data_IF_367827672098
#
_entry.id   IF_367827672098
#
_cell.length_a   1.000
_cell.length_b   1.000
_cell.length_c   1.000
_cell.angle_alpha   90.00
_cell.angle_beta   90.00
_cell.angle_gamma   90.00
#
_symmetry.space_group_name_H-M   'P 1'
#
loop_
_entity.id
_entity.type
_entity.pdbx_description
1 polymer ?
#
# COMPACT_ATOMS: atom_id res chain seq x y z
N UNK A 1 14.40 -16.53 7.66
CA UNK A 1 12.56 -16.23 7.49
C UNK A 1 12.85 -13.89 7.68
N UNK A 2 12.46 -13.72 6.44
CA UNK A 2 12.50 -12.05 6.63
C UNK A 2 11.02 -11.80 7.64
N UNK A 3 11.02 -10.36 8.02
CA UNK A 3 9.21 -9.83 8.89
C UNK A 3 8.37 -9.69 8.06
N UNK A 4 8.33 -10.36 6.97
CA UNK A 4 7.32 -10.36 5.89
C UNK A 4 6.65 -11.52 5.66
N UNK A 5 5.60 -11.97 5.91
CA UNK A 5 5.19 -13.32 5.69
C UNK A 5 4.72 -13.50 3.75
N UNK A 6 4.46 -12.24 3.36
CA UNK A 6 4.10 -12.45 2.34
C UNK A 6 5.25 -12.75 1.13
N UNK A 7 6.48 -12.12 1.36
CA UNK A 7 7.67 -12.57 0.96
C UNK A 7 8.24 -13.79 0.97
N UNK A 8 8.04 -14.49 2.52
CA UNK A 8 8.58 -15.22 2.85
C UNK A 8 7.57 -16.70 2.07
N UNK A 9 6.69 -16.65 1.64
CA UNK A 9 5.50 -17.36 0.50
C UNK A 9 5.54 -16.76 -0.23
N UNK A 10 6.56 -16.34 -1.20
CA UNK A 10 6.61 -15.63 -2.65
C UNK A 10 5.76 -15.05 -3.08
N UNK A 11 4.28 -14.84 -2.07
CA UNK A 11 3.06 -13.91 -2.69
C UNK A 11 3.54 -12.64 -2.86
N UNK A 12 4.53 -12.28 -2.65
CA UNK A 12 5.08 -10.86 -3.18
C UNK A 12 6.10 -10.56 -2.75
N UNK A 13 6.86 -9.84 -4.45
CA UNK A 13 8.37 -9.42 -4.50
C UNK A 13 8.58 -8.38 -4.42
N UNK A 14 8.20 -7.00 -4.05
CA UNK A 14 8.08 -5.63 -4.13
C UNK A 14 9.06 -5.07 -3.07
N UNK A 15 9.39 -6.08 -2.68
CA UNK A 15 11.31 -5.77 -1.31
C UNK A 15 12.37 -6.57 -1.67
N UNK A 16 13.02 -6.02 -3.01
CA UNK A 16 13.56 -7.11 -3.76
C UNK A 16 15.24 -7.36 -2.26
N UNK A 17 15.36 -6.31 -1.79
CA UNK A 17 16.06 -6.56 -0.70
C UNK A 17 16.32 -7.24 0.69
N UNK A 18 14.75 -7.49 0.67
CA UNK A 18 14.48 -7.89 2.24
C UNK A 18 15.37 -8.79 2.89
N UNK A 19 15.86 -10.09 2.07
CA UNK A 19 16.43 -10.80 2.79
C UNK A 19 17.86 -10.15 3.34
N UNK A 20 18.83 -9.12 2.56
CA UNK A 20 19.80 -8.65 3.46
C UNK A 20 19.78 -8.35 4.42
N UNK A 21 20.29 -8.54 5.75
CA UNK A 21 20.66 -7.49 6.66
C UNK A 21 20.60 -5.99 6.47
N UNK A 22 20.24 -5.55 7.39
CA UNK A 22 19.97 -4.30 6.75
C UNK A 22 21.66 -3.26 6.78
N UNK A 23 22.50 -3.53 7.50
CA UNK A 23 23.65 -2.73 7.29
C UNK A 23 24.72 -3.29 6.11
N UNK A 24 23.99 -4.61 5.19
CA UNK A 24 24.63 -4.65 4.33
C UNK A 24 23.79 -3.91 3.39
N UNK A 25 22.15 -3.54 3.15
CA UNK A 25 21.55 -2.70 2.23
C UNK A 25 21.95 -1.41 2.56
N UNK A 26 22.53 -0.81 3.53
CA UNK A 26 23.24 0.62 3.95
C UNK A 26 24.36 0.47 3.18
N UNK A 27 25.29 -0.29 3.33
CA UNK A 27 26.74 -0.33 2.21
C UNK A 27 26.55 -0.49 1.31
N UNK A 28 25.54 -1.71 0.52
CA UNK A 28 25.68 -1.67 -1.06
C UNK A 28 24.90 -0.08 -1.36
N UNK A 29 23.95 0.41 -1.21
CA UNK A 29 23.63 1.98 -0.82
C UNK A 29 24.71 2.80 -1.56
N UNK A 30 25.56 2.87 0.12
CA UNK A 30 26.46 3.72 -0.06
C UNK A 30 27.48 3.37 -1.25
N UNK A 31 27.94 1.64 -1.71
CA UNK A 31 28.90 2.01 -2.58
C UNK A 31 28.08 1.99 -3.97
N UNK A 32 26.74 1.77 -4.29
CA UNK A 32 26.55 2.40 -5.22
C UNK A 32 26.67 4.00 -5.77
N UNK A 33 26.61 4.77 -4.11
CA UNK A 33 26.02 6.17 -4.82
C UNK A 33 27.70 6.67 -4.69
N UNK A 34 28.56 6.30 -4.10
CA UNK A 34 30.37 6.29 -4.87
C UNK A 34 30.43 6.22 -5.73
N UNK A 35 29.84 5.16 -6.45
CA UNK A 35 30.01 4.64 -7.98
C UNK A 35 29.17 5.94 -8.85
N UNK A 36 27.96 5.87 -8.68
CA UNK A 36 27.39 6.82 -9.44
C UNK A 36 27.90 8.28 -9.37
N UNK A 37 28.57 8.47 -8.68
CA UNK A 37 29.08 10.05 -8.16
C UNK A 37 30.57 9.81 -8.64
N UNK A 38 31.42 8.86 -9.24
CA UNK A 38 32.88 8.57 -9.48
C UNK A 38 33.60 9.73 -10.12
N UNK A 39 33.17 10.30 -11.34
CA UNK A 39 33.39 11.54 -12.01
C UNK A 39 33.23 12.58 -11.55
N UNK A 40 32.72 12.86 -10.38
CA UNK A 40 32.48 14.30 -9.48
C UNK A 40 33.29 14.52 -8.21
N UNK A 41 33.43 15.63 -7.74
CA UNK A 41 34.70 15.57 -6.87
C UNK A 41 33.86 16.41 -5.83
N UNK A 42 33.32 14.83 -4.92
CA UNK A 42 32.46 15.24 -3.90
C UNK A 42 33.49 15.48 -2.84
N UNK A 43 33.18 16.52 -1.67
CA UNK A 43 33.93 17.40 -0.65
C UNK A 43 33.54 16.42 0.58
N UNK A 44 32.87 15.63 0.93
CA UNK A 44 32.63 15.37 2.09
C UNK A 44 31.28 13.94 1.42
N UNK A 45 31.47 13.05 2.41
CA UNK A 45 30.29 11.96 2.43
C UNK A 45 29.73 11.24 3.44
N UNK A 46 28.74 11.59 4.13
CA UNK A 46 28.15 11.54 5.27
C UNK A 46 27.63 10.46 5.39
N UNK A 47 27.66 9.82 6.82
CA UNK A 47 26.59 8.73 7.20
C UNK A 47 25.65 8.51 6.37
N UNK A 48 25.03 7.45 6.19
CA UNK A 48 23.28 6.97 5.62
C UNK A 48 22.35 7.61 7.08
N UNK A 49 21.65 7.87 6.95
CA UNK A 49 20.23 8.02 7.70
C UNK A 49 19.44 6.65 7.88
N UNK A 50 19.58 5.73 8.73
CA UNK A 50 18.41 4.80 8.81
C UNK A 50 16.68 4.73 8.90
N UNK A 51 16.50 4.11 8.29
CA UNK A 51 15.09 4.36 7.92
C UNK A 51 14.47 3.06 9.16
N UNK A 52 13.47 3.25 9.67
CA UNK A 52 13.03 2.16 10.39
C UNK A 52 12.42 0.75 9.45
N UNK A 53 12.65 -0.62 10.12
CA UNK A 53 12.11 -1.63 8.78
C UNK A 53 11.04 -2.08 8.70
N UNK A 54 10.03 -1.03 9.50
CA UNK A 54 8.30 -1.46 9.52
C UNK A 54 7.63 -0.16 9.58
N UNK A 55 6.11 -0.37 9.21
CA UNK A 55 5.38 1.16 9.51
C UNK A 55 5.72 2.24 8.89
N UNK A 56 7.08 2.15 8.25
CA UNK A 56 7.31 3.50 7.53
C UNK A 56 6.91 4.25 6.31
N UNK A 57 6.23 3.78 5.80
CA UNK A 57 5.76 3.89 4.79
C UNK A 57 4.12 4.63 4.65
N UNK A 58 3.54 5.67 5.08
CA UNK A 58 2.18 6.15 5.29
C UNK A 58 1.31 6.36 3.59
N UNK A 59 1.67 6.08 2.57
CA UNK A 59 0.92 6.10 1.63
C UNK A 59 1.09 4.60 1.02
N UNK A 60 -0.72 3.95 1.12
CA UNK A 60 -0.90 2.84 0.65
C UNK A 60 -1.44 3.37 -0.74
N UNK A 61 -0.81 2.47 -2.49
CA UNK A 61 -1.65 2.14 -3.49
C UNK A 61 -1.98 0.93 -3.70
N UNK A 62 -3.48 0.17 -3.33
CA UNK A 62 -3.74 -0.86 -3.69
C UNK A 62 -4.14 -1.11 -4.89
N UNK A 63 -3.91 -2.03 -5.39
CA UNK A 63 -4.49 -2.33 -6.96
C UNK A 63 -6.14 -3.33 -6.31
N UNK A 64 -7.06 -2.93 -6.71
CA UNK A 64 -8.12 -4.07 -6.42
C UNK A 64 -8.38 -5.11 -7.75
N UNK A 65 -8.72 -5.77 -7.45
CA UNK A 65 -8.83 -7.28 -7.61
C UNK A 65 -9.99 -8.07 -7.46
N UNK A 66 -10.70 -8.68 -8.43
CA UNK A 66 -11.51 -9.19 -7.76
C UNK A 66 -11.09 -11.08 -7.62
N UNK A 67 -11.86 -11.78 -6.45
CA UNK A 67 -11.36 -13.41 -6.37
C UNK A 67 -12.27 -14.13 -5.94
N UNK A 68 -12.42 -15.34 -5.29
CA UNK A 68 -13.52 -16.34 -4.70
C UNK A 68 -14.58 -15.59 -3.72
N UNK A 69 -13.61 -15.30 -2.85
CA UNK A 69 -14.48 -14.43 -1.94
C UNK A 69 -14.56 -12.73 -2.03
N UNK A 70 -14.69 -12.22 -2.94
CA UNK A 70 -15.27 -10.72 -3.71
C UNK A 70 -13.83 -9.97 -4.01
N UNK A 71 -13.77 -8.47 -3.76
CA UNK A 71 -12.48 -7.50 -4.01
C UNK A 71 -11.99 -8.09 -3.04
N UNK A 72 -10.46 -7.77 -3.39
CA UNK A 72 -9.15 -7.71 -2.60
C UNK A 72 -7.90 -6.60 -2.82
N UNK A 73 -7.62 -6.13 -1.82
CA UNK A 73 -6.25 -5.04 -2.11
C UNK A 73 -5.19 -5.33 -2.24
N UNK A 74 -4.50 -5.45 -3.59
CA UNK A 74 -3.04 -5.88 -3.30
C UNK A 74 -2.20 -5.08 -4.44
N UNK A 75 -1.32 -6.28 -4.96
CA UNK A 75 -0.64 -5.72 -6.29
C UNK A 75 -0.97 -6.06 -8.00
N UNK A 76 -1.54 -7.11 -8.03
CA UNK A 76 -2.31 -7.78 -9.34
C UNK A 76 -2.64 -8.56 -9.37
N UNK A 77 -2.69 -9.72 -8.43
CA UNK A 77 -2.75 -11.51 -8.60
C UNK A 77 -3.98 -11.92 -7.58
N UNK A 78 -4.56 -11.58 -7.44
CA UNK A 78 -5.95 -12.00 -6.45
C UNK A 78 -5.77 -12.11 -5.13
N UNK A 79 -4.47 -11.98 -4.40
CA UNK A 79 -4.39 -11.75 -3.60
C UNK A 79 -4.07 -10.32 -2.93
N UNK A 80 -4.88 -10.51 -1.31
CA UNK A 80 -4.98 -9.60 -0.36
C UNK A 80 -3.24 -8.84 0.56
N UNK A 81 -2.96 -7.86 0.20
CA UNK A 81 -1.88 -7.23 0.88
C UNK A 81 -2.02 -6.51 2.21
N UNK A 82 -2.99 -6.21 2.42
CA UNK A 82 -3.38 -5.20 3.52
C UNK A 82 -2.71 -4.71 4.49
N UNK A 83 -2.26 -6.56 5.02
CA UNK A 83 -1.38 -7.00 6.10
C UNK A 83 -0.15 -6.17 6.19
N UNK A 84 0.53 -5.71 4.63
CA UNK A 84 1.80 -5.23 4.50
C UNK A 84 2.72 -4.34 5.84
N UNK A 85 3.54 -4.96 6.09
CA UNK A 85 4.14 -4.49 7.40
C UNK A 85 5.34 -3.28 6.94
N UNK A 86 4.97 -2.91 5.30
CA UNK A 86 5.44 -1.41 5.83
C UNK A 86 4.52 -0.54 5.73
N UNK A 87 3.32 -1.05 6.30
CA UNK A 87 2.29 0.12 6.59
C UNK A 87 2.14 -0.36 8.33
N UNK A 88 2.15 0.72 9.38
CA UNK A 88 2.05 0.50 10.75
C UNK A 88 0.28 -0.20 10.96
N UNK A 89 0.52 -0.55 12.38
CA UNK A 89 -0.73 -1.15 12.59
C UNK A 89 -2.48 -0.71 12.11
N UNK A 90 -2.43 0.72 12.60
CA UNK A 90 -3.73 1.53 12.23
C UNK A 90 -4.41 1.55 10.44
N UNK A 91 -3.15 1.74 9.32
CA UNK A 91 -3.04 1.74 8.41
C UNK A 91 -3.89 0.37 7.91
N UNK A 92 -3.28 -0.71 8.24
CA UNK A 92 -3.46 -1.77 8.11
C UNK A 92 -4.81 -2.47 8.52
N UNK A 93 -5.25 -1.77 9.62
CA UNK A 93 -6.68 -2.02 10.43
C UNK A 93 -7.67 -1.32 8.99
N UNK A 94 -7.34 0.04 8.64
CA UNK A 94 -7.98 1.08 8.22
C UNK A 94 -8.23 0.09 6.14
N UNK A 95 -7.12 -0.21 5.81
CA UNK A 95 -7.43 -1.38 4.74
C UNK A 95 -8.04 -2.35 4.56
N UNK A 96 -8.17 -3.28 5.80
CA UNK A 96 -8.89 -4.45 6.20
C UNK A 96 -10.64 -4.05 5.95
N UNK A 97 -10.58 -3.10 7.10
CA UNK A 97 -12.37 -2.33 7.41
C UNK A 97 -12.40 -1.85 5.88
N UNK A 98 -11.43 -1.26 4.97
CA UNK A 98 -12.45 -0.53 3.23
C UNK A 98 -12.17 -1.91 2.72
N UNK A 99 -11.28 -3.24 2.47
CA UNK A 99 -11.53 -4.15 1.99
C UNK A 99 -12.95 -5.15 2.30
N UNK A 100 -13.07 -5.06 3.46
CA UNK A 100 -14.63 -5.90 3.89
C UNK A 100 -15.63 -5.06 3.52
N UNK A 101 -15.60 -3.58 3.50
CA UNK A 101 -16.68 -2.70 3.46
C UNK A 101 -16.93 -2.83 1.98
N UNK A 102 -16.02 -2.73 0.97
CA UNK A 102 -16.17 -2.88 -0.49
C UNK A 102 -16.56 -4.80 -1.19
N UNK A 103 -16.41 -5.44 0.02
CA UNK A 103 -17.04 -6.88 -0.36
C UNK A 103 -18.48 -6.69 0.27
N UNK A 104 -18.45 -6.19 0.97
CA UNK A 104 -20.25 -6.35 1.69
C UNK A 104 -20.83 -5.71 0.87
N UNK A 105 -20.82 -4.42 0.44
CA UNK A 105 -21.27 -3.97 -1.02
C UNK A 105 -21.55 -4.85 -2.40
N UNK A 106 -20.70 -5.48 -2.48
CA UNK A 106 -20.52 -6.37 -3.60
C UNK A 106 -19.55 -5.28 -5.18
N UNK A 107 -18.66 -5.24 -4.44
CA UNK A 107 -18.18 -3.53 -5.57
C UNK A 107 -17.61 -4.85 -6.41
N UNK A 108 -17.41 -4.65 -7.76
CA UNK A 108 -16.48 -5.30 -8.77
C UNK A 108 -15.54 -4.76 -8.90
N UNK A 109 -14.06 -5.43 -8.96
CA UNK A 109 -13.07 -4.40 -9.36
C UNK A 109 -12.67 -4.29 -11.26
N UNK A 110 -12.22 -3.61 -11.74
CA UNK A 110 -11.70 -3.30 -12.98
C UNK A 110 -10.76 -4.20 -13.52
N UNK A 111 -11.33 -5.07 -14.46
CA UNK A 111 -10.61 -6.04 -15.27
C UNK A 111 -10.47 -4.86 -16.53
N UNK A 112 -8.84 -4.75 -16.69
CA UNK A 112 -8.10 -4.21 -17.83
C UNK A 112 -8.40 -4.67 -19.21
N UNK A 113 -8.00 -6.39 -18.96
CA UNK A 113 -8.35 -7.40 -19.94
C UNK A 113 -9.80 -7.13 -21.05
N UNK A 114 -11.12 -7.16 -19.89
CA UNK A 114 -12.45 -7.58 -20.64
C UNK A 114 -12.96 -5.85 -20.29
N UNK A 115 -12.29 -5.09 -19.84
CA UNK A 115 -12.83 -3.56 -19.93
C UNK A 115 -14.06 -3.31 -18.87
N UNK A 116 -14.31 -4.56 -18.18
CA UNK A 116 -15.24 -4.35 -17.29
C UNK A 116 -14.98 -4.20 -15.73
N UNK A 117 -16.17 -3.72 -15.15
CA UNK A 117 -15.76 -3.17 -13.82
C UNK A 117 -15.58 -2.04 -13.65
N UNK A 118 -15.74 -1.37 -12.50
CA UNK A 118 -15.12 0.19 -11.65
C UNK A 118 -13.69 0.18 -10.75
N UNK A 119 -13.96 -0.11 -9.99
CA UNK A 119 -12.82 -0.19 -8.85
C UNK A 119 -11.31 -0.59 -9.42
N UNK A 120 -10.43 0.37 -9.91
CA UNK A 120 -9.51 0.02 -10.21
C UNK A 120 -8.03 0.19 -8.91
N UNK A 121 -8.63 1.22 -8.22
CA UNK A 121 -7.41 1.36 -6.99
C UNK A 121 -7.99 2.30 -6.05
N UNK A 122 -7.10 1.69 -4.98
CA UNK A 122 -7.80 2.15 -3.11
C UNK A 122 -6.70 2.62 -2.45
N UNK A 123 -6.70 4.05 -2.38
CA UNK A 123 -5.17 5.21 -2.01
C UNK A 123 -5.83 5.02 -0.53
N UNK A 124 -4.71 4.96 0.16
CA UNK A 124 -5.00 5.46 1.73
C UNK A 124 -3.58 5.96 1.85
N UNK A 125 -3.71 7.76 2.72
CA UNK A 125 -2.65 8.78 3.19
C UNK A 125 -2.77 8.58 4.50
N UNK A 126 -1.51 8.66 5.51
CA UNK A 126 -1.80 8.88 6.46
C UNK A 126 -0.90 9.82 7.02
N UNK A 127 -1.36 11.10 7.54
CA UNK A 127 -0.38 11.97 7.93
C UNK A 127 0.23 11.51 9.22
N UNK A 128 1.50 12.00 8.94
CA UNK A 128 2.96 11.70 10.17
C UNK A 128 2.50 12.37 11.16
N UNK A 129 1.77 13.94 11.04
CA UNK A 129 1.43 14.53 11.98
C UNK A 129 0.89 14.58 13.59
N UNK A 130 -0.37 14.00 12.66
CA UNK A 130 -1.72 13.60 13.32
C UNK A 130 -2.27 12.05 13.26
N UNK A 131 -1.68 11.52 12.87
CA UNK A 131 -2.45 10.09 12.04
C UNK A 131 -3.72 9.89 11.49
N UNK A 132 -4.12 11.16 11.05
CA UNK A 132 -5.19 11.23 10.27
C UNK A 132 -5.26 10.77 8.85
N UNK A 133 -6.42 10.65 7.98
CA UNK A 133 -6.37 9.35 6.57
C UNK A 133 -7.12 10.04 6.09
N UNK A 134 -6.62 10.13 5.02
CA UNK A 134 -7.34 10.18 3.21
C UNK A 134 -7.53 8.54 2.77
N UNK A 135 -8.43 8.65 2.66
CA UNK A 135 -8.95 7.30 1.68
C UNK A 135 -9.26 7.94 -0.03
N UNK A 136 -9.26 7.31 -0.91
CA UNK A 136 -9.29 7.80 -2.14
C UNK A 136 -9.51 6.37 -3.01
N UNK A 137 -11.16 6.46 -3.62
CA UNK A 137 -11.12 5.76 -4.56
C UNK A 137 -11.07 6.12 -5.71
N UNK A 138 -10.69 5.04 -6.78
CA UNK A 138 -10.10 5.39 -8.22
C UNK A 138 -10.98 4.54 -9.11
N UNK A 139 -12.22 4.98 -10.02
CA UNK A 139 -13.03 4.30 -10.59
C UNK A 139 -12.89 4.55 -11.95
N UNK A 140 -13.26 3.72 -12.82
CA UNK A 140 -13.77 3.68 -14.41
C UNK A 140 -14.56 4.83 -14.75
N UNK A 141 -15.51 4.95 -14.01
CA UNK A 141 -16.67 6.24 -14.29
C UNK A 141 -17.19 5.99 -12.95
N UNK A 142 -18.33 7.13 -13.50
CA UNK A 142 -18.92 7.74 -12.10
C UNK A 142 -20.19 6.47 -11.79
N UNK A 143 -20.21 5.26 -12.72
CA UNK A 143 -21.18 4.32 -12.43
C UNK A 143 -21.88 3.71 -11.14
N UNK A 144 -20.68 3.52 -10.01
CA UNK A 144 -20.36 3.26 -8.36
C UNK A 144 -20.33 4.69 -7.50
N UNK A 145 -20.17 5.80 -7.86
CA UNK A 145 -20.23 6.65 -6.93
C UNK A 145 -21.43 6.86 -6.04
N UNK A 146 -22.57 6.97 -6.52
CA UNK A 146 -23.95 7.30 -5.62
C UNK A 146 -23.99 6.08 -4.76
N UNK A 147 -23.93 4.69 -5.36
CA UNK A 147 -23.05 3.22 -4.30
C UNK A 147 -22.79 3.61 -2.90
N UNK A 148 -21.73 4.20 -3.42
CA UNK A 148 -19.81 4.08 -2.57
C UNK A 148 -20.77 5.65 -1.38
N UNK A 149 -21.27 6.81 -2.06
CA UNK A 149 -21.27 7.74 -1.43
C UNK A 149 -22.66 6.97 -0.25
N UNK A 150 -23.97 6.40 -0.60
CA UNK A 150 -25.25 6.32 0.22
C UNK A 150 -24.72 5.16 0.87
N UNK A 151 -23.14 4.71 1.23
CA UNK A 151 -22.70 3.69 2.05
C UNK A 151 -21.45 4.55 2.84
N UNK A 152 -21.07 5.36 2.72
CA UNK A 152 -19.82 5.97 3.19
C UNK A 152 -20.32 6.63 4.91
N UNK A 153 -20.92 6.63 5.13
CA UNK A 153 -21.58 6.60 6.89
C UNK A 153 -20.97 5.39 7.61
N UNK A 154 -21.22 4.17 6.91
CA UNK A 154 -20.98 3.28 7.51
C UNK A 154 -19.58 3.09 7.39
N UNK A 155 -18.55 3.23 6.48
CA UNK A 155 -17.60 2.74 6.62
C UNK A 155 -16.71 4.14 7.59
N UNK A 156 -17.59 5.47 7.78
CA UNK A 156 -16.46 6.06 8.58
C UNK A 156 -16.95 5.92 9.93
N UNK A 157 -17.78 4.99 10.13
CA UNK A 157 -18.39 4.74 11.70
C UNK A 157 -17.38 3.72 12.33
N UNK A 158 -16.70 2.64 11.36
CA UNK A 158 -16.03 1.99 11.43
C UNK A 158 -14.82 2.73 11.66
N UNK A 159 -14.10 3.84 11.38
CA UNK A 159 -12.68 3.97 10.84
C UNK A 159 -12.88 6.25 11.22
N UNK A 160 -12.77 6.10 12.43
CA UNK A 160 -12.74 8.05 12.90
C UNK A 160 -11.64 8.88 12.66
N UNK A 161 -10.87 7.48 12.49
CA UNK A 161 -9.42 8.41 11.53
C UNK A 161 -9.40 8.63 10.14
N UNK A 162 -10.00 8.54 9.61
CA UNK A 162 -10.65 8.69 8.47
C UNK A 162 -11.62 10.00 7.72
N UNK A 163 -10.53 11.14 7.37
CA UNK A 163 -11.26 12.52 7.72
C UNK A 163 -11.39 13.31 6.23
N UNK A 164 -10.81 12.54 5.11
CA UNK A 164 -11.05 12.97 3.80
C UNK A 164 -11.26 11.62 3.01
N UNK A 165 -12.06 11.74 1.85
CA UNK A 165 -12.43 10.44 1.13
C UNK A 165 -12.72 10.95 -0.08
#
# INVERSE_FOLDING_TARGET
MSFCSYYDTQVCHSCSQIDLFYAEQLTEKSAHLHKALEAFRVQEWLKPVASQLKGFRNKAKMVASNSDEGIVLGLSDEVSLINCPLYDISMQTVLEHTQNWLRGLGIKAYDVKKKKGELKYVLLTRSSYNGTMMLRFVLRSHGILSRLEGNLESLTALIPELKVI
#
